data_IF_259424110263
#
_entry.id   IF_259424110263
#
_cell.length_a   1.000
_cell.length_b   1.000
_cell.length_c   1.000
_cell.angle_alpha   90.00
_cell.angle_beta   90.00
_cell.angle_gamma   90.00
#
_symmetry.space_group_name_H-M   'P 1'
#
loop_
_entity.id
_entity.type
_entity.pdbx_description
1 polymer ?
#
# COMPACT_ATOMS: atom_id res chain seq x y z
N UNK A 1 -22.05 27.36 44.16
CA UNK A 1 -22.51 26.92 42.89
C UNK A 1 -22.76 27.47 42.10
N UNK A 2 -21.60 27.76 40.80
CA UNK A 2 -21.41 28.41 39.43
C UNK A 2 -21.33 27.02 38.67
N UNK A 3 -22.24 26.41 38.37
CA UNK A 3 -21.91 25.21 37.59
C UNK A 3 -22.22 25.23 35.79
N UNK A 4 -21.59 26.94 36.02
CA UNK A 4 -21.94 27.77 34.32
C UNK A 4 -20.46 27.83 34.15
N UNK A 5 -19.27 28.10 34.84
CA UNK A 5 -17.56 28.39 34.47
C UNK A 5 -16.86 27.16 33.93
N UNK A 6 -17.59 25.50 34.14
CA UNK A 6 -17.14 24.49 34.59
C UNK A 6 -17.21 23.81 32.93
N UNK A 7 -18.18 24.22 32.44
CA UNK A 7 -19.17 23.65 30.95
C UNK A 7 -18.17 24.45 29.62
N UNK A 8 -17.83 25.79 30.48
CA UNK A 8 -17.52 26.37 29.08
C UNK A 8 -16.29 25.74 29.04
N UNK A 9 -15.75 25.80 29.71
CA UNK A 9 -13.68 25.25 30.16
C UNK A 9 -13.46 23.88 29.38
N UNK A 10 -14.33 23.18 29.41
CA UNK A 10 -14.43 21.77 29.02
C UNK A 10 -14.81 21.45 27.14
N UNK A 11 -15.88 22.45 27.58
CA UNK A 11 -15.59 22.28 25.14
C UNK A 11 -14.88 23.05 24.94
N UNK A 12 -13.65 23.78 25.16
CA UNK A 12 -12.94 24.09 24.25
C UNK A 12 -11.39 23.54 24.52
N UNK A 13 -11.34 22.66 25.32
CA UNK A 13 -10.11 21.45 26.03
C UNK A 13 -10.50 20.21 24.76
N UNK A 14 -11.65 19.77 24.33
CA UNK A 14 -11.89 19.13 23.48
C UNK A 14 -11.62 19.64 21.89
N UNK A 15 -11.60 21.02 21.37
CA UNK A 15 -11.58 21.20 20.66
C UNK A 15 -9.74 21.40 19.77
N UNK A 16 -8.75 21.40 21.05
CA UNK A 16 -7.31 21.22 20.72
C UNK A 16 -6.52 20.49 20.44
N UNK A 17 -7.48 19.30 20.03
CA UNK A 17 -7.15 17.94 19.67
C UNK A 17 -7.42 17.65 18.86
N UNK A 18 -8.00 17.96 17.33
CA UNK A 18 -8.67 18.27 16.35
C UNK A 18 -7.40 17.83 15.63
N UNK A 19 -6.42 17.05 15.60
CA UNK A 19 -5.36 16.43 14.51
C UNK A 19 -6.81 16.38 13.72
N UNK A 20 -6.84 17.25 12.71
CA UNK A 20 -7.71 16.49 11.39
C UNK A 20 -6.98 14.63 10.65
N UNK A 21 -6.63 13.93 11.67
CA UNK A 21 -6.28 12.54 11.74
C UNK A 21 -6.99 11.66 10.46
N UNK A 22 -6.57 12.40 8.97
CA UNK A 22 -7.97 11.80 7.65
C UNK A 22 -6.01 12.28 6.82
N UNK A 23 -6.50 10.60 5.84
CA UNK A 23 -5.78 11.14 4.69
C UNK A 23 -5.67 12.52 3.70
N UNK A 24 -4.56 12.62 3.68
CA UNK A 24 -4.61 14.40 2.99
C UNK A 24 -4.21 14.01 1.83
N UNK A 25 -5.31 14.86 0.36
CA UNK A 25 -4.71 14.57 -0.92
C UNK A 25 -4.64 15.82 -1.23
N UNK A 26 -2.99 15.78 -2.40
CA UNK A 26 -2.62 17.03 -2.84
C UNK A 26 -3.13 16.63 -4.69
N UNK A 27 -3.55 17.01 -4.91
CA UNK A 27 -3.35 16.66 -6.74
C UNK A 27 -3.08 17.84 -7.60
N UNK A 28 -1.86 17.47 -8.19
CA UNK A 28 -1.42 18.00 -9.12
C UNK A 28 -0.69 18.13 -10.66
N UNK A 29 -1.58 18.56 -11.52
CA UNK A 29 -1.34 18.03 -12.96
C UNK A 29 -1.86 17.13 -12.92
N UNK A 30 -0.90 15.60 -13.67
CA UNK A 30 -1.20 14.41 -13.93
C UNK A 30 -1.23 13.43 -12.62
N UNK A 31 0.01 14.23 -11.45
CA UNK A 31 0.14 13.46 -10.20
C UNK A 31 -0.94 13.87 -9.28
N UNK A 32 -0.50 13.14 -7.69
CA UNK A 32 -1.09 13.30 -6.62
C UNK A 32 -0.16 12.54 -5.56
N UNK A 33 -0.29 13.41 -4.79
CA UNK A 33 0.18 13.46 -3.29
C UNK A 33 -0.79 12.75 -2.23
N UNK A 34 -0.11 11.74 -1.61
CA UNK A 34 -1.56 10.72 -0.74
C UNK A 34 -0.81 11.27 0.34
N UNK A 35 -0.74 12.08 1.72
CA UNK A 35 0.20 11.65 2.85
C UNK A 35 -0.88 11.38 3.75
N UNK A 36 -0.63 10.17 4.44
CA UNK A 36 -1.26 8.92 5.25
C UNK A 36 -1.44 9.58 6.70
N UNK A 37 -2.69 9.42 7.60
CA UNK A 37 -2.16 9.58 9.22
C UNK A 37 -1.06 9.46 9.80
N UNK A 38 -0.71 8.01 9.64
CA UNK A 38 0.46 7.40 9.91
C UNK A 38 1.84 8.34 9.72
N UNK A 39 1.70 9.29 8.84
CA UNK A 39 2.96 9.82 7.98
C UNK A 39 3.72 9.59 6.59
N UNK A 40 2.83 8.34 6.39
CA UNK A 40 3.31 8.02 5.14
C UNK A 40 3.08 8.58 4.32
N UNK A 41 3.96 9.05 2.81
CA UNK A 41 3.57 10.25 1.60
C UNK A 41 3.69 9.18 0.75
N UNK A 42 2.51 9.10 -0.75
CA UNK A 42 2.55 8.35 -1.33
C UNK A 42 2.57 9.17 -2.91
N UNK A 43 3.49 9.33 -3.84
CA UNK A 43 3.70 10.03 -4.66
C UNK A 43 2.93 9.21 -6.29
N UNK A 44 1.92 9.69 -6.25
CA UNK A 44 1.13 9.26 -7.54
C UNK A 44 1.94 9.88 -8.87
N UNK A 45 1.40 9.18 -9.77
CA UNK A 45 1.62 9.99 -11.33
C UNK A 45 1.31 8.71 -12.43
N UNK A 46 -0.20 9.65 -12.91
CA UNK A 46 -0.85 8.87 -13.57
C UNK A 46 -2.11 7.52 -13.21
N UNK A 47 -2.26 7.74 -12.01
CA UNK A 47 -2.67 6.28 -11.30
C UNK A 47 -1.58 5.61 -11.00
N UNK A 48 -0.08 5.72 -10.93
CA UNK A 48 0.64 4.66 -11.07
C UNK A 48 1.65 5.22 -9.58
N UNK A 49 1.47 4.36 -8.30
CA UNK A 49 2.67 5.09 -6.99
C UNK A 49 3.95 5.40 -7.28
N UNK A 50 4.75 6.06 -7.55
CA UNK A 50 5.98 6.40 -8.03
C UNK A 50 7.12 6.14 -6.64
N UNK A 51 6.51 6.75 -5.76
CA UNK A 51 7.06 7.08 -4.74
C UNK A 51 6.45 6.27 -3.06
N UNK A 52 7.30 5.96 -2.55
CA UNK A 52 6.35 5.75 -1.09
C UNK A 52 7.37 6.12 0.37
N UNK A 53 7.36 7.04 0.99
CA UNK A 53 8.17 8.24 2.12
C UNK A 53 7.69 7.19 3.28
N UNK A 54 8.03 6.43 4.07
CA UNK A 54 7.82 6.07 5.47
C UNK A 54 8.12 7.26 6.59
N UNK A 55 7.38 7.27 7.30
CA UNK A 55 7.62 8.21 8.80
C UNK A 55 8.82 8.19 9.39
N UNK A 56 9.61 6.76 9.14
CA UNK A 56 10.86 6.50 9.27
C UNK A 56 11.93 6.80 8.74
N UNK A 57 11.72 7.52 7.49
CA UNK A 57 12.31 7.64 6.75
C UNK A 57 12.78 7.24 5.09
N UNK A 58 12.73 5.53 5.11
CA UNK A 58 12.50 4.94 4.02
C UNK A 58 12.30 5.22 2.91
N UNK A 59 12.76 5.27 1.96
CA UNK A 59 12.40 5.66 0.70
C UNK A 59 12.14 4.47 -0.16
N UNK A 60 10.74 4.08 -0.81
CA UNK A 60 10.76 3.36 -2.06
C UNK A 60 10.40 3.67 -3.75
N UNK A 61 10.93 3.50 -4.20
CA UNK A 61 10.65 4.12 -5.71
C UNK A 61 10.03 3.10 -6.68
N UNK A 62 8.91 3.55 -7.36
CA UNK A 62 8.40 2.47 -8.50
C UNK A 62 7.69 1.59 -7.17
N UNK A 63 6.74 1.79 -6.22
CA UNK A 63 6.27 0.29 -5.51
C UNK A 63 5.63 -0.15 -6.20
N UNK A 64 6.00 -1.45 -5.80
CA UNK A 64 4.86 -2.80 -6.86
C UNK A 64 3.63 -2.05 -6.92
N UNK A 65 3.11 -2.04 -7.41
CA UNK A 65 1.44 -2.32 -7.91
C UNK A 65 0.67 -3.49 -7.45
N UNK A 66 0.50 -3.88 -5.80
CA UNK A 66 -0.28 -4.63 -5.69
C UNK A 66 -1.89 -5.05 -5.32
N UNK A 67 -2.18 -6.00 -6.50
CA UNK A 67 -3.33 -5.91 -6.73
C UNK A 67 -3.80 -6.58 -6.30
N UNK A 68 -5.22 -6.40 -5.20
CA UNK A 68 -5.78 -7.49 -4.28
C UNK A 68 -7.14 -7.94 -5.38
N UNK A 69 -7.19 -9.11 -5.52
CA UNK A 69 -8.39 -9.38 -6.24
C UNK A 69 -9.45 -9.74 -5.18
N UNK A 70 -10.98 -9.74 -5.27
CA UNK A 70 -12.47 -10.41 -4.74
C UNK A 70 -11.78 -11.79 -3.81
N UNK A 71 -10.95 -12.44 -5.37
CA UNK A 71 -10.80 -13.53 -4.43
C UNK A 71 -9.60 -13.84 -3.58
N UNK A 72 -9.29 -12.67 -3.00
CA UNK A 72 -7.82 -12.63 -1.50
C UNK A 72 -7.08 -12.48 -2.39
N UNK A 73 -6.58 -13.08 -3.51
CA UNK A 73 -5.19 -13.04 -4.42
C UNK A 73 -4.47 -11.41 -4.54
N UNK A 74 -3.64 -11.60 -4.71
CA UNK A 74 -2.40 -10.35 -4.68
C UNK A 74 -1.74 -10.85 -5.80
N UNK A 75 -1.55 -9.59 -6.74
CA UNK A 75 -0.43 -9.29 -8.03
C UNK A 75 0.16 -8.51 -7.76
N UNK A 76 1.13 -8.56 -7.92
CA UNK A 76 2.55 -7.58 -8.17
C UNK A 76 3.59 -7.56 -8.88
N UNK A 77 4.45 -6.99 -9.21
CA UNK A 77 5.95 -7.34 -10.14
C UNK A 77 7.25 -7.27 -9.23
N UNK A 78 7.93 -8.04 -8.99
CA UNK A 78 8.78 -8.28 -8.15
C UNK A 78 10.14 -6.86 -8.57
N UNK A 79 11.33 -6.96 -7.60
CA UNK A 79 12.32 -6.18 -7.87
C UNK A 79 12.95 -6.66 -9.27
N UNK A 80 12.81 -8.08 -9.87
CA UNK A 80 13.69 -8.01 -10.88
C UNK A 80 12.54 -8.16 -12.10
N UNK A 81 11.26 -7.68 -12.11
CA UNK A 81 10.30 -7.55 -12.77
C UNK A 81 9.98 -8.58 -13.02
N UNK A 82 9.51 -9.71 -12.29
CA UNK A 82 8.25 -11.21 -12.88
C UNK A 82 7.00 -10.88 -12.10
N UNK A 83 6.43 -11.34 -12.70
CA UNK A 83 4.84 -10.99 -12.25
C UNK A 83 5.18 -12.17 -10.80
N UNK A 84 4.40 -11.27 -9.88
CA UNK A 84 4.18 -12.46 -8.71
C UNK A 84 2.60 -12.59 -8.29
N UNK A 85 2.26 -14.09 -8.00
CA UNK A 85 0.53 -13.97 -7.51
C UNK A 85 0.63 -14.28 -6.30
N UNK A 86 0.51 -14.22 -5.16
CA UNK A 86 0.36 -14.90 -4.03
C UNK A 86 -1.39 -15.28 -4.40
N UNK A 87 -1.52 -16.56 -3.85
CA UNK A 87 -3.36 -16.73 -3.48
C UNK A 87 -3.18 -16.77 -2.34
N UNK A 88 -4.50 -17.28 -1.91
CA UNK A 88 -5.31 -16.82 -0.39
C UNK A 88 -5.14 -18.43 0.37
N UNK A 89 -4.85 -19.66 -0.41
CA UNK A 89 -4.23 -20.38 -0.07
C UNK A 89 -2.80 -20.39 0.60
N UNK A 90 -1.87 -19.83 0.09
CA UNK A 90 -0.52 -19.53 0.33
C UNK A 90 0.50 -19.81 -1.01
N UNK A 91 -0.30 -20.11 -1.93
CA UNK A 91 0.63 -20.57 -2.57
C UNK A 91 1.07 -19.23 -3.70
N UNK A 92 2.56 -19.39 -3.82
CA UNK A 92 3.43 -18.02 -4.94
C UNK A 92 3.38 -18.30 -5.74
N UNK A 93 3.27 -17.94 -6.96
CA UNK A 93 3.44 -18.06 -8.55
C UNK A 93 4.22 -17.00 -9.22
N UNK A 94 5.47 -17.38 -9.59
CA UNK A 94 6.34 -15.93 -10.68
C UNK A 94 6.32 -16.68 -11.60
N UNK A 95 5.95 -15.43 -11.93
CA UNK A 95 6.19 -15.47 -13.82
C UNK A 95 6.74 -14.45 -14.04
N UNK A 96 7.81 -15.08 -14.87
CA UNK A 96 8.79 -14.33 -16.15
C UNK A 96 8.37 -13.61 -17.24
N UNK A 97 8.54 -13.14 -17.84
CA UNK A 97 8.26 -12.35 -19.36
C UNK A 97 8.71 -12.90 -20.52
N UNK A 98 9.43 -14.39 -20.29
CA UNK A 98 9.46 -15.21 -21.31
C UNK A 98 8.09 -16.10 -21.25
N UNK A 99 7.58 -16.13 -20.25
CA UNK A 99 6.20 -17.54 -20.10
C UNK A 99 6.60 -18.36 -19.20
N UNK A 100 7.67 -18.52 -18.44
CA UNK A 100 8.49 -19.58 -17.66
C UNK A 100 7.35 -18.62 -16.14
N UNK A 101 7.09 -20.18 -15.24
CA UNK A 101 6.64 -20.14 -14.19
C UNK A 101 7.36 -20.77 -13.38
N UNK A 102 7.13 -20.47 -11.75
CA UNK A 102 7.76 -21.03 -10.77
C UNK A 102 6.66 -20.73 -9.79
N UNK A 103 6.20 -22.01 -8.95
CA UNK A 103 4.91 -22.02 -8.33
C UNK A 103 5.58 -23.11 -7.41
N UNK A 104 5.52 -21.98 -6.11
CA UNK A 104 5.71 -22.49 -4.61
C UNK A 104 4.36 -22.63 -3.77
N UNK A 105 4.25 -23.87 -3.00
CA UNK A 105 3.64 -24.45 -1.89
C UNK A 105 3.74 -24.10 -0.33
N UNK A 106 2.77 -23.43 0.08
CA UNK A 106 2.81 -23.50 1.71
C UNK A 106 3.72 -24.11 2.29
N UNK A 107 3.39 -25.62 1.51
CA UNK A 107 4.64 -26.78 2.29
C UNK A 107 6.28 -26.78 2.05
N UNK A 108 6.23 -25.84 0.97
CA UNK A 108 7.95 -25.59 1.03
C UNK A 108 7.76 -26.43 -0.85
N UNK A 109 7.13 -27.23 -1.23
CA UNK A 109 7.24 -28.04 -2.36
C UNK A 109 7.37 -27.06 -3.39
N UNK A 110 8.04 -27.28 -4.72
CA UNK A 110 7.95 -25.94 -5.93
C UNK A 110 7.74 -26.87 -6.97
N UNK A 111 7.05 -26.33 -8.09
CA UNK A 111 6.88 -26.67 -9.37
C UNK A 111 7.61 -25.79 -10.30
N UNK A 112 8.69 -26.52 -11.36
CA UNK A 112 8.84 -25.30 -12.74
C UNK A 112 8.78 -25.74 -13.70
N UNK A 113 7.69 -24.63 -14.59
CA UNK A 113 7.43 -25.29 -15.60
C UNK A 113 7.94 -24.04 -16.52
N UNK A 114 8.46 -24.81 -17.82
CA UNK A 114 8.89 -23.60 -18.59
C UNK A 114 8.36 -23.50 -19.85
N UNK A 115 8.56 -22.18 -20.15
CA UNK A 115 7.29 -22.37 -21.86
C UNK A 115 7.98 -23.20 -22.70
N UNK A 116 7.00 -24.46 -22.98
CA UNK A 116 7.34 -24.96 -24.06
C UNK A 116 7.79 -24.71 -25.64
N UNK A 117 9.01 -24.65 -26.78
CA UNK A 117 9.27 -23.66 -27.53
C UNK A 117 8.01 -24.38 -28.65
#
# INVERSE_FOLDING_TARGET
MNLSLLFVITFFAFIGCIKVAGDKIINYGQGKLMIKADGTRLYDLNGRTRMIIFPNGKIMYNPIRIIKKPDGSEIYDDDQGRRVIKKPDGREIYETNDGSRLIIFPNGNLIHESKRR
#
